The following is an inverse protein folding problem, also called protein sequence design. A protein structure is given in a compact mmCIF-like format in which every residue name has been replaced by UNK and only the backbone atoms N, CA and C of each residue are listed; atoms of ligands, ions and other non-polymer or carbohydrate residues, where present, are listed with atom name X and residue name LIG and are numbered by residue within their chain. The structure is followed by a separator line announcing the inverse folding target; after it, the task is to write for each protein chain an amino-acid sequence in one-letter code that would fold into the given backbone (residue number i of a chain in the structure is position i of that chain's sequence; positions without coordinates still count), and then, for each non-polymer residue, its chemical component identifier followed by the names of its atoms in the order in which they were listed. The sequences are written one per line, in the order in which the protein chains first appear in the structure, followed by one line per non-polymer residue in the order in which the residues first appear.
data_IF_189763043251
#
_entry.id   IF_189763043251
#
_cell.length_a   1.000
_cell.length_b   1.000
_cell.length_c   1.000
_cell.angle_alpha   90.00
_cell.angle_beta   90.00
_cell.angle_gamma   90.00
#
_symmetry.space_group_name_H-M   'P 1'
#
loop_
_entity.id
_entity.type
_entity.pdbx_description
1 polymer ?
#
# COMPACT_ATOMS: atom_id res chain seq x y z
N UNK A 1 -0.95 0.39 -9.05
CA UNK A 1 -1.04 -0.63 -7.76
C UNK A 1 -1.94 -0.40 -6.73
N UNK A 2 -2.75 -0.88 -6.25
CA UNK A 2 -3.48 -0.97 -5.18
C UNK A 2 -3.17 -2.39 -4.56
N UNK A 3 -3.20 -1.65 -2.94
CA UNK A 3 -2.82 -2.35 -2.12
C UNK A 3 -3.82 -2.75 -1.00
N UNK A 4 -4.48 -3.69 -0.21
CA UNK A 4 -4.91 -3.71 0.73
C UNK A 4 -4.71 -4.81 1.93
N UNK A 5 -4.02 -4.06 3.46
CA UNK A 5 -3.23 -4.80 4.41
C UNK A 5 -4.36 -5.42 5.01
N UNK A 6 -4.52 -6.90 4.97
CA UNK A 6 -5.66 -7.99 5.58
C UNK A 6 -4.82 -8.05 7.42
N UNK A 7 -5.57 -8.03 8.27
CA UNK A 7 -5.65 -8.44 9.54
C UNK A 7 -6.60 -8.80 10.30
N UNK A 8 -6.89 -9.34 11.01
CA UNK A 8 -7.78 -10.00 12.00
C UNK A 8 -8.46 -8.90 12.92
N UNK A 9 -9.90 -9.09 13.25
CA UNK A 9 -10.50 -7.79 13.77
C UNK A 9 -9.71 -7.51 15.40
N UNK A 10 -9.43 -8.32 16.13
CA UNK A 10 -9.27 -8.61 16.92
C UNK A 10 -7.88 -8.21 17.38
N UNK A 11 -6.69 -8.23 16.29
CA UNK A 11 -5.14 -7.93 16.26
C UNK A 11 -5.32 -6.43 16.22
N UNK A 12 -6.38 -5.94 15.29
CA UNK A 12 -6.44 -4.55 14.85
C UNK A 12 -7.38 -3.89 16.06
N UNK A 13 -7.96 -4.47 16.87
CA UNK A 13 -8.29 -3.96 18.04
C UNK A 13 -7.54 -3.56 18.95
N UNK A 14 -6.81 -4.88 19.42
CA UNK A 14 -5.58 -4.62 20.31
C UNK A 14 -4.54 -3.52 20.09
N UNK A 15 -3.97 -3.62 19.07
CA UNK A 15 -3.31 -2.32 18.67
C UNK A 15 -3.98 -0.97 18.76
N UNK A 16 -4.75 -0.76 18.00
CA UNK A 16 -6.20 0.22 18.55
C UNK A 16 -5.76 0.70 19.84
N UNK A 17 -6.43 -0.29 20.75
CA UNK A 17 -6.39 -0.35 22.40
C UNK A 17 -5.40 0.65 22.55
N UNK A 18 -4.38 -0.26 22.60
CA UNK A 18 -2.67 0.23 22.84
C UNK A 18 -2.45 1.80 22.20
N UNK A 19 -2.42 2.23 21.01
CA UNK A 19 -1.85 3.47 20.30
C UNK A 19 -3.50 4.68 21.35
N UNK A 20 -4.38 4.14 21.31
CA UNK A 20 -5.33 5.05 21.63
C UNK A 20 -5.08 5.79 23.11
N UNK A 21 -4.94 4.67 24.29
CA UNK A 21 -4.72 4.92 25.66
C UNK A 21 -3.23 5.55 25.74
N UNK A 22 -2.32 4.72 25.17
CA UNK A 22 -0.75 5.73 24.83
C UNK A 22 -0.62 6.75 24.68
N UNK A 23 -1.01 7.18 23.22
CA UNK A 23 -0.86 8.26 22.36
C UNK A 23 -1.94 9.16 22.64
N UNK A 24 -3.71 8.85 23.19
CA UNK A 24 -4.40 10.17 23.15
C UNK A 24 -4.66 10.05 24.25
N UNK A 25 -4.57 9.28 25.34
CA UNK A 25 -5.03 9.50 26.63
C UNK A 25 -6.15 9.00 26.95
N UNK A 26 -7.01 8.51 26.23
CA UNK A 26 -8.15 7.64 26.38
C UNK A 26 -8.79 6.95 27.10
N UNK A 27 -9.69 6.89 27.62
CA UNK A 27 -10.35 5.23 28.77
C UNK A 27 -10.56 4.46 27.29
N UNK A 28 -10.56 3.10 28.02
CA UNK A 28 -10.84 1.66 27.29
C UNK A 28 -12.54 1.78 27.17
N UNK A 29 -13.05 2.19 28.27
CA UNK A 29 -14.48 1.98 27.75
C UNK A 29 -15.05 2.61 26.54
N UNK A 30 -14.33 4.04 26.32
CA UNK A 30 -14.58 5.11 25.02
C UNK A 30 -14.19 4.25 24.19
N UNK A 31 -12.77 3.64 24.36
CA UNK A 31 -12.67 2.99 22.68
C UNK A 31 -13.12 1.84 22.36
N UNK A 32 -13.61 1.34 23.33
CA UNK A 32 -14.41 -0.21 22.80
C UNK A 32 -16.02 0.36 22.39
N UNK A 33 -16.05 1.33 23.26
CA UNK A 33 -17.87 1.52 23.04
C UNK A 33 -17.71 1.97 21.18
N UNK A 34 -16.95 3.10 21.26
CA UNK A 34 -16.97 3.78 19.66
C UNK A 34 -16.01 2.83 18.88
N UNK A 35 -15.33 1.53 18.76
CA UNK A 35 -15.30 0.49 18.07
C UNK A 35 -16.24 -0.04 17.81
N UNK A 36 -17.34 -0.68 18.74
CA UNK A 36 -18.70 -1.43 18.53
C UNK A 36 -19.13 -0.29 17.64
N UNK A 37 -19.85 0.90 18.19
CA UNK A 37 -20.50 1.51 17.97
C UNK A 37 -20.76 1.97 16.50
N UNK A 38 -19.04 2.20 16.05
CA UNK A 38 -19.29 3.27 14.71
C UNK A 38 -17.82 2.50 13.81
N UNK A 39 -16.80 2.07 14.24
CA UNK A 39 -15.84 1.05 13.90
C UNK A 39 -15.71 0.04 13.29
N UNK A 40 -16.19 -0.86 13.58
CA UNK A 40 -16.73 -2.06 13.70
C UNK A 40 -17.92 -2.08 12.20
N UNK A 41 -19.18 -1.65 12.22
CA UNK A 41 -20.15 -1.45 11.68
C UNK A 41 -19.70 -0.88 10.01
N UNK A 42 -18.94 0.40 10.26
CA UNK A 42 -18.12 1.19 9.22
C UNK A 42 -16.92 0.48 8.21
N UNK A 43 -16.63 -0.11 8.95
CA UNK A 43 -15.77 -1.02 8.45
C UNK A 43 -16.15 -2.23 7.69
N UNK A 44 -16.90 -3.04 7.95
CA UNK A 44 -18.01 -4.05 7.47
C UNK A 44 -18.53 -3.24 6.25
N UNK A 45 -19.33 -2.10 6.58
CA UNK A 45 -20.01 -1.98 5.53
C UNK A 45 -19.42 -0.91 4.65
N UNK A 46 -18.22 -0.25 4.72
CA UNK A 46 -17.42 0.20 3.76
C UNK A 46 -16.26 0.13 3.22
N UNK A 47 -15.12 -0.53 4.41
CA UNK A 47 -13.97 -1.22 4.10
C UNK A 47 -13.61 -2.11 3.40
N UNK A 48 -14.58 -2.90 3.75
CA UNK A 48 -14.37 -4.64 3.47
C UNK A 48 -14.59 -4.81 2.26
N UNK A 49 -15.37 -4.21 1.53
CA UNK A 49 -15.97 -4.41 0.15
C UNK A 49 -15.00 -4.15 -1.08
N UNK A 50 -14.05 -2.99 -0.12
CA UNK A 50 -13.16 -2.57 -0.98
C UNK A 50 -12.07 -3.52 -1.35
N UNK A 51 -11.81 -4.23 -0.56
CA UNK A 51 -11.11 -5.70 -0.80
C UNK A 51 -10.99 -6.26 -2.07
N UNK A 52 -12.07 -6.44 -2.67
CA UNK A 52 -11.88 -7.08 -3.61
C UNK A 52 -11.62 -5.82 -5.17
N UNK A 53 -11.23 -4.96 -4.78
CA UNK A 53 -10.29 -3.82 -5.91
C UNK A 53 -9.17 -3.67 -5.69
N UNK A 54 -8.76 -4.68 -4.81
CA UNK A 54 -6.97 -4.61 -4.69
C UNK A 54 -6.33 -5.42 -5.18
N UNK A 55 -5.15 -4.73 -6.13
CA UNK A 55 -4.46 -5.56 -6.95
C UNK A 55 -3.59 -6.75 -6.15
N UNK A 56 -3.28 -6.50 -4.90
CA UNK A 56 -2.17 -7.26 -3.86
C UNK A 56 -2.87 -6.54 -2.10
N UNK A 57 -2.88 -8.11 -1.94
CA UNK A 57 -3.56 -8.28 -0.68
C UNK A 57 -2.51 -8.75 0.50
N UNK A 58 -2.11 -7.70 1.27
CA UNK A 58 -1.11 -8.28 2.37
C UNK A 58 -1.44 -8.41 3.43
N UNK A 59 -1.33 -10.07 4.23
CA UNK A 59 -1.49 -10.23 5.27
C UNK A 59 -0.66 -9.81 6.04
N UNK A 60 -1.05 -9.66 8.04
CA UNK A 60 -0.20 -9.49 8.77
C UNK A 60 0.42 -8.19 8.67
N UNK A 61 -0.14 -7.11 7.61
CA UNK A 61 0.88 -5.76 7.47
C UNK A 61 2.32 -5.39 7.58
N UNK A 62 2.30 -4.98 8.92
CA UNK A 62 3.78 -4.44 9.13
C UNK A 62 4.90 -5.62 9.29
N UNK A 63 4.31 -6.85 10.06
CA UNK A 63 5.16 -7.64 10.38
C UNK A 63 5.25 -8.58 9.48
N UNK A 64 5.05 -8.05 8.08
CA UNK A 64 4.99 -8.98 6.71
C UNK A 64 6.47 -8.17 5.77
N UNK A 65 7.62 -8.41 6.60
CA UNK A 65 8.82 -8.13 5.82
C UNK A 65 9.09 -8.01 4.67
N UNK A 66 8.77 -9.27 4.00
CA UNK A 66 8.67 -10.11 2.84
C UNK A 66 7.57 -9.10 1.95
N UNK A 67 6.81 -9.02 2.42
CA UNK A 67 5.82 -7.64 1.61
C UNK A 67 5.81 -6.88 1.33
N UNK A 68 6.82 -6.67 2.54
CA UNK A 68 7.23 -4.67 2.70
C UNK A 68 8.51 -4.90 1.40
N UNK A 69 9.11 -5.59 1.71
CA UNK A 69 10.58 -5.62 0.82
C UNK A 69 10.25 -5.86 -0.80
N UNK A 70 9.18 -6.28 -1.03
CA UNK A 70 9.10 -6.85 -2.30
C UNK A 70 8.08 -4.98 -2.74
N UNK A 71 7.73 -4.70 -2.05
CA UNK A 71 6.87 -3.34 -2.44
C UNK A 71 8.36 -1.83 -2.75
N UNK A 72 9.10 -2.14 -2.05
CA UNK A 72 10.28 -1.37 -1.84
C UNK A 72 10.96 -1.80 -2.79
N UNK A 73 11.62 -3.12 -3.70
CA UNK A 73 11.54 -3.53 -4.69
C UNK A 73 10.87 -2.66 -5.99
N UNK A 74 9.67 -2.95 -5.65
CA UNK A 74 8.64 -2.37 -7.28
C UNK A 74 8.93 -1.11 -7.31
N UNK A 75 8.83 -0.34 -5.90
CA UNK A 75 9.17 0.59 -6.32
C UNK A 75 10.75 1.50 -7.01
N UNK A 76 11.58 0.99 -7.02
CA UNK A 76 13.03 0.97 -6.99
C UNK A 76 12.76 0.98 -8.53
N UNK A 77 12.23 -0.55 -9.00
CA UNK A 77 12.31 -0.72 -9.96
C UNK A 77 11.85 0.25 -11.45
N UNK A 78 10.90 0.88 -10.83
CA UNK A 78 9.77 1.80 -11.37
C UNK A 78 10.27 3.04 -11.48
N UNK A 79 11.35 3.38 -10.43
CA UNK A 79 11.99 4.88 -10.43
C UNK A 79 13.31 4.50 -11.40
N UNK A 80 14.14 3.21 -11.57
CA UNK A 80 15.20 3.02 -12.45
C UNK A 80 14.56 2.52 -13.61
N UNK A 81 13.34 2.36 -13.66
CA UNK A 81 12.93 2.45 -15.31
C UNK A 81 12.89 3.16 -16.18
N UNK A 82 13.98 3.41 -17.08
CA UNK A 82 14.25 4.68 -18.16
C UNK A 82 13.44 3.85 -19.20
N UNK A 83 12.37 5.22 -19.73
CA UNK A 83 11.39 4.74 -20.88
C UNK A 83 12.40 4.57 -22.61
N UNK A 84 12.38 2.92 -22.63
CA UNK A 84 13.55 2.89 -23.82
C UNK A 84 13.47 4.04 -24.87
N UNK A 85 14.75 4.29 -25.62
CA UNK A 85 14.60 5.98 -26.47
C UNK A 85 13.51 5.14 -27.71
N UNK A 86 12.28 5.59 -27.79
CA UNK A 86 11.77 5.47 -28.73
C UNK A 86 11.86 5.24 -30.39
N UNK A 87 11.74 4.89 -30.99
CA UNK A 87 12.38 4.11 -32.57
C UNK A 87 12.25 5.62 -33.13
N UNK A 88 12.08 6.89 -33.02
CA UNK A 88 12.28 8.02 -33.59
C UNK A 88 13.77 8.46 -32.84
N UNK A 89 13.76 8.31 -31.69
CA UNK A 89 15.69 8.80 -31.30
C UNK A 89 16.73 8.01 -32.10
N UNK A 90 16.29 6.47 -32.13
CA UNK A 90 17.62 5.77 -32.58
C UNK A 90 17.65 5.61 -34.11
N UNK A 91 16.30 6.22 -35.28
CA UNK A 91 16.51 6.61 -36.18
C UNK A 91 17.16 7.50 -36.75
N UNK A 92 16.91 8.52 -35.25
CA UNK A 92 17.28 10.23 -36.15
C UNK A 92 19.18 10.14 -35.69
N UNK A 93 19.55 9.09 -34.74
CA UNK A 93 20.78 9.26 -34.06
C UNK A 93 21.83 7.87 -35.70
N UNK A 94 20.58 7.27 -35.79
CA UNK A 94 21.73 6.12 -36.69
C UNK A 94 21.90 6.96 -38.03
N UNK A 95 20.72 7.83 -38.73
CA UNK A 95 21.04 8.93 -39.64
C UNK A 95 21.69 10.09 -39.41
N UNK A 96 21.75 10.37 -38.73
CA UNK A 96 22.98 11.40 -38.13
C UNK A 96 24.23 10.76 -38.09
N UNK A 97 24.85 9.46 -38.24
CA UNK A 97 25.67 8.71 -38.08
C UNK A 97 26.20 8.46 -39.46
N UNK A 98 25.43 8.10 -40.31
CA UNK A 98 25.15 7.63 -41.54
C UNK A 98 25.51 8.54 -42.92
N UNK A 99 25.47 9.83 -42.49
CA UNK A 99 25.97 11.07 -43.29
C UNK A 99 27.45 11.06 -43.72
N UNK A 100 27.51 10.49 -45.16
CA UNK A 100 28.61 11.00 -45.92
C UNK A 100 29.52 12.02 -45.28
N UNK A 101 30.66 12.74 -45.33
CA UNK A 101 31.33 13.54 -45.26
C UNK A 101 31.04 14.63 -46.74
#
# INVERSE_FOLDING_TARGET
MKLFVDTDADTRLARRVLRDMKEHGRNLEHILAGYINHVKPSFEDFCLPTKKYADVIIPRGADNHVAVDLIIQHIRDFIQYKPGKTETQQSIEYNLRSRPH
#
